data_IF_766963869524
#
_entry.id   IF_766963869524
#
_cell.length_a   1.000
_cell.length_b   1.000
_cell.length_c   1.000
_cell.angle_alpha   90.00
_cell.angle_beta   90.00
_cell.angle_gamma   90.00
#
_symmetry.space_group_name_H-M   'P 1'
#
loop_
_entity.id
_entity.type
_entity.pdbx_description
1 polymer ?
#
# COMPACT_ATOMS: atom_id res chain seq x y z
N UNK A 1 -9.15 29.55 -22.14
CA UNK A 1 -7.95 29.47 -20.85
C UNK A 1 -8.15 29.03 -19.23
N UNK A 2 -9.22 28.95 -18.80
CA UNK A 2 -9.69 28.25 -17.45
C UNK A 2 -9.56 26.91 -17.46
N UNK A 3 -9.87 26.18 -18.36
CA UNK A 3 -9.83 24.58 -18.36
C UNK A 3 -8.78 24.22 -17.86
N UNK A 4 -7.52 25.03 -18.90
CA UNK A 4 -6.51 24.11 -19.38
C UNK A 4 -5.67 24.77 -17.44
N UNK A 5 -5.77 25.75 -16.89
CA UNK A 5 -5.20 26.16 -15.95
C UNK A 5 -5.64 25.42 -14.69
N UNK A 6 -6.55 25.09 -14.54
CA UNK A 6 -7.41 24.32 -13.87
C UNK A 6 -6.83 22.68 -13.71
N UNK A 7 -6.51 21.99 -14.94
CA UNK A 7 -5.77 20.63 -15.18
C UNK A 7 -4.52 21.03 -15.10
N UNK A 8 -3.48 21.81 -14.59
CA UNK A 8 -2.33 22.14 -14.62
C UNK A 8 -2.22 21.89 -13.32
N UNK A 9 -3.40 22.85 -12.30
CA UNK A 9 -3.25 23.03 -10.48
C UNK A 9 -3.63 21.06 -10.29
N UNK A 10 -4.73 20.73 -10.83
CA UNK A 10 -5.02 19.42 -10.14
C UNK A 10 -3.82 18.29 -10.30
N UNK A 11 -2.65 18.56 -11.75
CA UNK A 11 -1.70 17.17 -11.93
C UNK A 11 -0.72 18.36 -10.99
N UNK A 12 -0.57 19.52 -10.45
CA UNK A 12 0.17 19.67 -9.91
C UNK A 12 0.12 19.38 -7.84
N UNK A 13 -1.00 19.26 -7.90
CA UNK A 13 -1.81 18.57 -6.35
C UNK A 13 -1.57 17.04 -6.31
N UNK A 14 -2.06 16.51 -7.87
CA UNK A 14 -2.09 15.14 -7.92
C UNK A 14 -0.26 14.75 -7.33
N UNK A 15 0.69 15.34 -8.10
CA UNK A 15 2.49 15.17 -8.15
C UNK A 15 2.27 15.60 -6.16
N UNK A 16 1.99 16.11 -5.74
CA UNK A 16 2.66 16.43 -4.11
C UNK A 16 1.97 15.18 -3.43
N UNK A 17 0.59 14.64 -4.00
CA UNK A 17 -0.18 13.91 -2.99
C UNK A 17 0.11 12.19 -3.17
N UNK A 18 1.01 12.16 -4.57
CA UNK A 18 1.35 11.00 -4.68
C UNK A 18 2.31 10.72 -5.86
N UNK A 19 3.18 11.73 -5.38
CA UNK A 19 4.06 12.17 -5.96
C UNK A 19 5.67 11.53 -5.35
N UNK A 20 6.54 11.36 -5.51
CA UNK A 20 8.07 10.91 -4.99
C UNK A 20 8.32 11.09 -3.48
N UNK A 21 8.11 12.10 -2.97
CA UNK A 21 8.80 12.56 -1.97
C UNK A 21 7.75 11.42 -1.21
N UNK A 22 6.16 11.33 -1.37
CA UNK A 22 5.63 10.52 -0.60
C UNK A 22 5.63 8.99 -0.23
N UNK A 23 6.31 8.70 -1.93
CA UNK A 23 6.68 7.55 -1.89
C UNK A 23 7.59 7.10 -1.13
N UNK A 24 8.83 7.38 -1.42
CA UNK A 24 10.29 7.86 -0.98
C UNK A 24 10.08 7.40 0.80
N UNK A 25 9.27 8.59 1.46
CA UNK A 25 9.66 8.45 2.77
C UNK A 25 7.69 7.02 3.29
N UNK A 26 7.21 6.80 2.69
CA UNK A 26 6.53 5.43 2.78
C UNK A 26 7.62 3.95 2.54
N UNK A 27 8.43 4.34 1.79
CA UNK A 27 9.32 3.27 1.40
C UNK A 27 10.65 3.14 2.27
N UNK A 28 10.92 3.85 2.84
CA UNK A 28 11.52 4.48 4.42
C UNK A 28 11.15 3.24 5.14
N UNK A 29 9.97 3.44 5.79
CA UNK A 29 9.45 3.02 6.84
C UNK A 29 9.38 1.33 6.61
N UNK A 30 9.02 0.90 5.33
CA UNK A 30 8.66 -0.51 4.46
C UNK A 30 10.07 -1.15 4.67
N UNK A 31 10.82 -0.62 4.53
CA UNK A 31 12.30 -1.25 4.36
C UNK A 31 12.54 -1.23 6.22
N UNK A 32 12.47 -0.30 6.63
CA UNK A 32 12.88 -0.62 8.58
C UNK A 32 12.15 -1.83 8.93
N UNK A 33 10.72 -2.16 8.43
CA UNK A 33 10.47 -3.34 9.08
C UNK A 33 10.34 -4.59 8.27
N UNK A 34 10.76 -4.33 6.98
CA UNK A 34 11.30 -5.82 6.25
C UNK A 34 12.48 -6.08 6.67
N UNK A 35 12.97 -5.55 7.07
CA UNK A 35 14.68 -5.52 7.69
C UNK A 35 14.71 -5.86 8.56
N UNK A 36 13.78 -5.81 9.87
CA UNK A 36 13.84 -6.09 11.47
C UNK A 36 13.19 -7.67 11.27
N UNK A 37 12.44 -7.75 10.35
CA UNK A 37 11.40 -9.50 9.98
C UNK A 37 12.25 -10.04 9.07
N UNK A 38 12.79 -9.80 8.26
CA UNK A 38 14.20 -10.95 7.32
C UNK A 38 14.78 -11.55 8.00
N UNK A 39 14.99 -12.66 7.87
CA UNK A 39 16.23 -13.13 7.70
C UNK A 39 17.32 -12.66 7.56
N UNK A 40 18.81 -12.48 7.88
CA UNK A 40 19.64 -11.60 7.41
C UNK A 40 20.54 -12.40 6.45
N UNK A 41 19.83 -13.93 6.58
CA UNK A 41 21.00 -15.05 5.48
C UNK A 41 19.73 -15.40 4.16
N UNK A 42 19.27 -14.93 4.16
CA UNK A 42 18.08 -15.60 3.25
C UNK A 42 17.67 -14.38 2.21
N UNK A 43 17.24 -14.68 1.01
CA UNK A 43 16.67 -14.12 -0.13
C UNK A 43 15.11 -13.43 0.02
N UNK A 44 14.73 -12.54 -0.20
CA UNK A 44 13.68 -11.50 0.36
C UNK A 44 12.66 -11.61 -0.96
N UNK A 45 11.25 -12.11 -0.68
CA UNK A 45 10.47 -12.24 -1.70
C UNK A 45 9.23 -11.12 -1.40
N UNK A 46 8.45 -10.29 -2.12
CA UNK A 46 7.80 -9.46 -1.66
C UNK A 46 6.49 -9.80 -2.80
N UNK A 47 5.29 -9.50 -2.20
CA UNK A 47 4.48 -9.58 -3.07
C UNK A 47 3.82 -8.16 -2.79
N UNK A 48 3.28 -7.29 -3.70
CA UNK A 48 3.13 -5.92 -3.88
C UNK A 48 1.72 -6.21 -4.82
N UNK A 49 0.71 -6.07 -3.31
CA UNK A 49 -0.72 -6.42 -4.05
C UNK A 49 -1.69 -5.33 -3.80
N UNK A 50 -1.90 -4.49 -5.02
CA UNK A 50 -2.78 -3.46 -5.82
C UNK A 50 -1.64 -2.67 -6.04
N UNK A 51 -0.62 -2.52 -5.98
CA UNK A 51 0.48 -2.12 -7.11
C UNK A 51 0.30 -0.42 -7.59
N UNK A 52 -0.92 -0.65 -8.13
CA UNK A 52 -1.66 0.51 -9.01
C UNK A 52 -0.76 0.81 -10.50
N UNK A 53 -1.38 1.92 -11.12
CA UNK A 53 -0.38 2.57 -12.63
C UNK A 53 0.76 2.50 -12.58
N UNK A 54 1.49 3.20 -11.56
CA UNK A 54 2.72 3.84 -11.29
C UNK A 54 2.98 3.81 -10.01
N UNK A 55 3.78 2.29 -9.68
CA UNK A 55 4.35 1.78 -8.42
C UNK A 55 5.33 2.59 -7.58
N UNK A 56 5.16 3.53 -7.79
CA UNK A 56 6.82 4.38 -7.47
C UNK A 56 7.42 3.91 -5.77
N UNK A 57 6.23 3.63 -4.95
CA UNK A 57 6.58 3.13 -3.36
C UNK A 57 7.05 1.82 -3.71
N UNK A 58 6.94 0.46 -4.51
CA UNK A 58 7.86 -0.72 -4.30
C UNK A 58 9.05 -0.28 -5.28
N UNK A 59 9.30 0.62 -6.04
CA UNK A 59 9.87 0.67 -6.76
C UNK A 59 11.45 1.35 -5.88
N UNK A 60 10.99 2.64 -4.98
CA UNK A 60 11.83 3.04 -3.76
C UNK A 60 12.20 1.76 -3.05
N UNK A 61 11.22 1.08 -2.45
CA UNK A 61 11.57 -0.62 -1.61
C UNK A 61 12.45 -1.10 -1.83
N UNK A 62 12.36 -1.23 -3.53
CA UNK A 62 13.44 -2.21 -4.38
C UNK A 62 14.30 -1.56 -4.05
N UNK A 63 15.10 -0.39 -4.55
CA UNK A 63 16.50 0.56 -4.33
C UNK A 63 17.05 0.39 -3.55
N UNK A 64 16.16 0.92 -2.31
CA UNK A 64 16.48 0.69 -0.77
C UNK A 64 16.43 -0.33 -0.09
N UNK A 65 16.05 -1.53 -0.20
CA UNK A 65 16.45 -2.60 0.06
C UNK A 65 18.01 -3.04 -0.64
N UNK A 66 18.05 -3.36 -2.00
CA UNK A 66 19.56 -3.52 -2.75
C UNK A 66 20.14 -2.93 -2.56
N UNK A 67 20.23 -1.37 -2.12
CA UNK A 67 21.37 -0.74 -1.25
C UNK A 67 21.70 -1.14 0.36
N UNK A 68 20.89 -1.56 1.08
CA UNK A 68 21.23 -1.83 2.19
C UNK A 68 20.98 -3.21 2.53
N UNK A 69 20.86 -4.12 1.48
CA UNK A 69 21.17 -5.71 1.54
C UNK A 69 21.43 -6.25 0.57
N UNK A 70 22.75 -6.70 0.24
CA UNK A 70 23.51 -7.72 -0.50
C UNK A 70 22.77 -8.87 -1.17
N UNK A 71 21.44 -9.03 -0.92
CA UNK A 71 20.87 -10.33 -1.49
C UNK A 71 19.81 -9.96 -2.22
N UNK A 72 19.35 -11.01 -2.80
CA UNK A 72 18.18 -11.60 -3.91
C UNK A 72 17.00 -11.16 -3.57
N UNK A 73 16.57 -10.30 -3.95
CA UNK A 73 15.14 -8.73 -3.65
C UNK A 73 14.74 -9.13 -4.78
N UNK A 74 13.63 -10.39 -4.86
CA UNK A 74 12.24 -10.61 -5.68
C UNK A 74 10.93 -10.21 -5.43
N UNK A 75 10.77 -9.01 -6.26
CA UNK A 75 9.14 -8.66 -6.06
C UNK A 75 8.05 -8.81 -6.93
N UNK A 76 7.22 -9.15 -6.80
CA UNK A 76 5.85 -9.95 -7.72
C UNK A 76 4.64 -8.95 -7.22
N UNK A 77 4.32 -8.09 -8.50
CA UNK A 77 3.58 -7.02 -7.87
C UNK A 77 2.14 -7.60 -8.65
N UNK A 78 0.91 -7.36 -7.95
CA UNK A 78 -0.59 -7.74 -8.79
C UNK A 78 -1.42 -6.62 -8.67
N UNK A 79 -2.33 -6.24 -10.17
CA UNK A 79 -3.08 -5.35 -10.08
C UNK A 79 -3.96 -5.67 -11.04
N UNK A 80 -5.20 -5.40 -10.87
CA UNK A 80 -5.76 -5.29 -12.14
C UNK A 80 -5.92 -4.39 -13.26
N UNK A 81 -4.65 -3.52 -13.19
CA UNK A 81 -4.22 -2.51 -14.49
C UNK A 81 -3.27 -3.90 -15.64
N UNK A 82 -3.74 -4.19 -16.45
CA UNK A 82 -2.97 -5.25 -17.58
C UNK A 82 -1.22 -4.69 -17.85
N UNK A 83 -0.43 -5.42 -17.40
CA UNK A 83 1.09 -5.42 -17.13
C UNK A 83 1.21 -5.11 -18.87
N UNK A 84 0.86 -4.71 -19.62
CA UNK A 84 1.13 -4.51 -21.40
C UNK A 84 1.15 -2.91 -21.23
N UNK A 85 0.52 -2.27 -20.45
CA UNK A 85 0.96 -0.45 -19.90
C UNK A 85 1.93 -0.24 -19.32
N UNK A 86 2.79 -1.16 -18.44
CA UNK A 86 4.07 -0.88 -17.87
C UNK A 86 4.87 -1.26 -18.33
N UNK A 87 4.97 -1.52 -20.07
CA UNK A 87 6.30 -1.91 -20.98
C UNK A 87 7.75 -1.05 -20.15
N UNK A 88 7.27 0.39 -19.59
CA UNK A 88 8.27 1.43 -19.44
C UNK A 88 9.15 0.88 -18.03
N UNK A 89 8.58 0.18 -17.07
CA UNK A 89 8.61 -0.40 -15.61
C UNK A 89 9.20 -1.62 -16.23
N UNK A 90 9.30 -2.53 -16.79
CA UNK A 90 9.79 -3.75 -16.82
C UNK A 90 11.45 -4.20 -17.33
N UNK A 91 12.26 -2.92 -16.89
CA UNK A 91 13.52 -2.89 -17.05
C UNK A 91 14.48 -3.62 -15.65
N UNK A 92 13.67 -4.05 -14.93
CA UNK A 92 14.11 -4.89 -13.75
C UNK A 92 13.72 -5.97 -13.62
N UNK A 93 14.77 -7.29 -14.02
CA UNK A 93 14.59 -8.09 -13.70
C UNK A 93 13.73 -9.09 -13.02
N UNK A 94 13.99 -8.27 -11.57
CA UNK A 94 13.89 -8.25 -9.98
C UNK A 94 12.28 -7.73 -9.87
N UNK A 95 11.95 -7.29 -10.34
CA UNK A 95 10.37 -6.96 -10.24
C UNK A 95 9.11 -7.16 -11.50
N UNK A 96 8.08 -8.15 -11.04
CA UNK A 96 7.76 -8.83 -12.36
C UNK A 96 6.62 -8.21 -12.11
N UNK A 97 5.68 -7.75 -12.95
CA UNK A 97 3.89 -7.51 -13.09
C UNK A 97 3.47 -8.84 -13.63
N UNK A 98 2.35 -8.72 -12.63
CA UNK A 98 1.01 -9.78 -12.79
C UNK A 98 -0.58 -9.18 -13.10
N UNK A 99 -1.43 -9.47 -13.96
CA UNK A 99 -2.69 -9.62 -13.77
C UNK A 99 -2.94 -10.12 -12.11
N UNK A 100 -3.84 -9.26 -11.58
CA UNK A 100 -4.46 -9.97 -10.43
C UNK A 100 -5.38 -11.18 -10.50
N UNK A 101 -5.53 -11.64 -12.07
CA UNK A 101 -6.35 -13.39 -11.52
C UNK A 101 -4.88 -14.14 -11.81
N UNK A 102 -3.63 -13.49 -12.44
CA UNK A 102 -2.98 -14.56 -12.07
C UNK A 102 -2.48 -14.95 -10.33
N UNK A 103 -2.97 -14.37 -9.72
CA UNK A 103 -2.91 -14.27 -8.08
C UNK A 103 -2.22 -15.69 -7.55
N UNK A 104 -4.08 -16.66 -8.19
CA UNK A 104 -4.53 -17.99 -7.71
C UNK A 104 -3.47 -19.19 -8.14
N UNK A 105 -2.98 -18.49 -9.54
CA UNK A 105 -2.33 -19.70 -9.97
C UNK A 105 -0.79 -19.67 -9.93
N UNK A 106 -0.47 -18.07 -9.24
CA UNK A 106 1.07 -18.47 -8.68
C UNK A 106 1.27 -19.10 -7.42
N UNK A 107 1.99 -19.77 -7.37
CA UNK A 107 2.42 -20.67 -6.43
C UNK A 107 3.53 -20.24 -5.10
N UNK A 108 4.09 -19.24 -5.67
CA UNK A 108 5.33 -18.29 -5.10
C UNK A 108 4.75 -18.03 -3.95
N UNK A 109 5.21 -18.75 -2.33
CA UNK A 109 5.29 -18.21 -1.22
C UNK A 109 6.14 -16.76 -1.18
N UNK A 110 5.95 -15.65 0.14
CA UNK A 110 6.33 -14.77 -0.27
C UNK A 110 6.50 -14.58 1.20
N UNK A 111 7.70 -13.67 1.90
CA UNK A 111 8.04 -13.17 3.28
C UNK A 111 7.52 -12.28 3.64
N UNK A 112 7.26 -11.09 2.61
CA UNK A 112 6.30 -10.24 2.76
C UNK A 112 4.94 -9.87 1.82
N UNK A 113 3.70 -9.43 2.00
CA UNK A 113 2.86 -8.97 1.15
C UNK A 113 2.34 -7.66 1.76
N UNK A 114 2.54 -6.90 1.08
CA UNK A 114 2.37 -5.17 0.59
C UNK A 114 1.11 -5.10 0.33
N UNK A 115 0.13 -4.39 1.03
CA UNK A 115 -0.99 -3.61 0.85
C UNK A 115 -0.95 -1.87 1.75
N UNK A 116 -0.50 -1.46 0.16
CA UNK A 116 -0.66 -0.07 0.45
C UNK A 116 -1.81 0.62 -0.07
N UNK A 117 -2.63 1.57 0.62
CA UNK A 117 -4.03 1.88 0.15
C UNK A 117 -4.69 1.69 -0.52
N UNK A 118 -4.88 0.38 -0.40
CA UNK A 118 -5.92 -0.84 -1.51
C UNK A 118 -7.20 -1.14 -0.59
N UNK A 119 -7.57 -1.58 0.65
CA UNK A 119 -8.34 -1.73 1.49
C UNK A 119 -9.38 -1.06 1.53
N UNK A 120 -10.11 0.34 1.53
CA UNK A 120 -10.37 1.00 1.58
C UNK A 120 -10.87 1.36 0.22
N UNK A 121 -10.66 1.10 -0.66
CA UNK A 121 -11.06 1.59 -2.28
C UNK A 121 -11.86 -0.15 -2.90
N UNK A 122 -11.88 -1.14 -1.98
CA UNK A 122 -12.97 -2.51 -1.44
C UNK A 122 -14.23 -2.23 -1.19
N UNK A 123 -14.01 -0.68 -0.12
CA UNK A 123 -15.30 -0.58 0.64
C UNK A 123 -14.92 -0.86 1.87
N UNK A 124 -14.96 -0.86 2.75
CA UNK A 124 -15.05 -0.80 4.24
C UNK A 124 -16.33 -1.73 4.68
N UNK A 125 -17.55 -1.30 4.30
CA UNK A 125 -18.73 -1.90 4.35
C UNK A 125 -18.45 -3.51 4.11
N UNK A 126 -17.73 -4.04 2.85
CA UNK A 126 -17.64 -5.20 2.20
C UNK A 126 -17.04 -6.16 3.16
N UNK A 127 -16.86 -6.32 4.74
CA UNK A 127 -16.24 -6.81 5.60
C UNK A 127 -15.58 -8.30 5.36
N UNK A 128 -17.09 -8.82 4.61
CA UNK A 128 -16.30 -10.23 4.69
C UNK A 128 -15.46 -10.42 3.06
N UNK A 129 -16.14 -9.63 2.10
CA UNK A 129 -14.66 -9.18 1.21
C UNK A 129 -13.07 -9.18 1.26
N UNK A 130 -12.96 -8.12 2.47
CA UNK A 130 -11.92 -7.71 3.20
C UNK A 130 -11.20 -8.65 3.77
N UNK A 131 -12.31 -9.71 4.99
CA UNK A 131 -11.36 -10.94 5.39
C UNK A 131 -11.29 -12.03 4.75
N UNK A 132 -11.86 -12.44 3.55
CA UNK A 132 -11.24 -13.49 3.13
C UNK A 132 -9.82 -12.90 2.17
N UNK A 133 -9.96 -11.53 1.64
CA UNK A 133 -8.60 -11.22 1.16
C UNK A 133 -7.14 -11.22 1.84
N UNK A 134 -7.57 -10.91 3.23
CA UNK A 134 -6.51 -10.80 4.49
C UNK A 134 -6.03 -12.52 4.59
N UNK A 135 -7.12 -13.42 4.74
CA UNK A 135 -6.56 -14.60 5.25
C UNK A 135 -6.19 -15.53 3.68
N UNK A 136 -6.42 -14.94 2.55
CA UNK A 136 -5.57 -15.03 0.96
C UNK A 136 -4.84 -15.05 0.76
N UNK A 137 -4.10 -13.50 1.97
CA UNK A 137 -2.42 -12.92 1.49
C UNK A 137 -1.58 -13.97 2.62
N UNK A 138 -2.48 -13.93 3.78
CA UNK A 138 -1.78 -14.63 4.68
C UNK A 138 -1.30 -16.05 4.73
N UNK A 139 -2.43 -16.27 4.03
CA UNK A 139 -2.15 -17.79 3.25
C UNK A 139 -0.71 -17.92 2.35
N UNK A 140 -0.61 -16.99 1.50
CA UNK A 140 0.47 -16.57 0.53
C UNK A 140 1.78 -16.30 1.46
N UNK A 141 2.18 -15.19 1.81
CA UNK A 141 2.76 -14.67 2.84
C UNK A 141 3.54 -14.58 4.02
N UNK A 142 4.12 -14.63 5.00
CA UNK A 142 5.12 -14.81 6.06
C UNK A 142 4.36 -13.81 6.85
N UNK A 143 4.03 -12.18 6.47
CA UNK A 143 4.45 -11.31 6.78
C UNK A 143 2.82 -10.70 5.62
N UNK A 144 2.17 -9.88 6.42
CA UNK A 144 0.83 -8.85 5.59
C UNK A 144 1.54 -7.22 6.35
N UNK A 145 1.86 -6.69 5.57
CA UNK A 145 2.01 -5.40 5.63
C UNK A 145 0.95 -4.42 5.20
N UNK A 146 -0.15 -3.97 6.11
CA UNK A 146 -0.77 -3.08 5.57
C UNK A 146 -1.00 -1.39 5.93
N UNK A 147 -0.91 -0.75 4.78
CA UNK A 147 -0.60 0.96 5.50
C UNK A 147 -2.04 1.28 4.38
N UNK A 148 -2.84 2.01 5.12
CA UNK A 148 -3.78 2.62 5.35
C UNK A 148 -4.22 3.80 6.32
N UNK A 149 -5.59 4.45 5.96
CA UNK A 149 -6.27 5.74 6.28
C UNK A 149 -7.41 5.26 7.49
N UNK A 150 -7.12 5.96 8.59
CA UNK A 150 -7.84 5.80 9.65
C UNK A 150 -8.62 7.57 9.74
N UNK A 151 -9.87 6.94 9.83
CA UNK A 151 -10.76 8.23 9.80
C UNK A 151 -11.21 8.94 11.34
N UNK A 152 -11.25 10.16 11.92
CA UNK A 152 -11.75 10.11 13.28
C UNK A 152 -13.09 11.50 13.51
N UNK A 153 -13.64 11.09 12.42
CA UNK A 153 -14.98 11.52 12.41
C UNK A 153 -14.92 12.71 10.99
N UNK A 154 -16.04 13.42 10.60
CA UNK A 154 -16.46 14.07 9.26
C UNK A 154 -15.72 14.93 8.95
N UNK A 155 -14.54 15.81 9.74
CA UNK A 155 -13.97 16.31 9.11
C UNK A 155 -12.58 15.98 8.46
N UNK A 156 -12.27 14.87 9.26
CA UNK A 156 -10.54 13.82 8.77
C UNK A 156 -11.48 12.64 7.69
N UNK A 157 -12.40 12.45 7.93
CA UNK A 157 -13.24 11.89 6.35
C UNK A 157 -13.13 12.67 5.37
N UNK A 158 -13.72 14.00 5.43
CA UNK A 158 -13.66 14.68 4.29
C UNK A 158 -12.32 15.04 3.90
N UNK A 159 -11.41 14.89 4.29
CA UNK A 159 -9.94 15.22 4.55
C UNK A 159 -9.57 14.07 3.48
N UNK A 160 -9.71 13.42 4.03
CA UNK A 160 -8.84 12.36 3.20
C UNK A 160 -9.43 11.56 1.79
N UNK A 161 -10.91 12.13 1.62
CA UNK A 161 -11.75 11.62 0.45
C UNK A 161 -10.70 12.80 -0.56
N UNK A 162 -10.61 13.96 -0.11
CA UNK A 162 -10.28 15.02 -0.93
C UNK A 162 -8.59 15.08 -1.34
N UNK A 163 -7.68 14.09 -0.36
CA UNK A 163 -6.93 14.22 -0.82
C UNK A 163 -6.47 12.68 -1.65
N UNK A 164 -7.71 11.48 -1.09
CA UNK A 164 -7.70 10.70 -2.30
C UNK A 164 -8.11 10.67 -3.90
N UNK A 165 -8.89 11.48 -3.61
CA UNK A 165 -9.49 12.21 -4.91
C UNK A 165 -8.31 12.92 -5.83
N UNK A 166 -7.58 13.76 -4.95
CA UNK A 166 -6.59 14.17 -5.81
C UNK A 166 -5.58 13.46 -6.41
N UNK A 167 -4.90 12.29 -5.66
CA UNK A 167 -4.30 11.08 -5.82
C UNK A 167 -4.83 10.26 -6.85
N UNK A 168 -6.03 10.02 -6.95
CA UNK A 168 -6.60 9.32 -7.48
C UNK A 168 -7.00 9.53 -9.25
N UNK A 169 -7.41 10.96 -9.31
CA UNK A 169 -8.19 12.15 -10.64
C UNK A 169 -7.70 11.02 -11.52
N UNK A 170 -6.92 11.39 -11.70
CA UNK A 170 -5.89 10.87 -13.18
C UNK A 170 -5.70 9.83 -13.35
N UNK A 171 -6.25 8.19 -12.72
CA UNK A 171 -6.24 7.22 -12.61
C UNK A 171 -7.85 6.60 -12.54
N UNK A 172 -8.92 7.27 -12.64
CA UNK A 172 -9.79 6.76 -12.68
C UNK A 172 -10.18 5.88 -11.67
N UNK A 173 -9.85 5.64 -10.35
CA UNK A 173 -9.77 5.01 -9.63
C UNK A 173 -11.19 6.07 -8.47
N UNK A 174 -12.30 5.08 -8.51
CA UNK A 174 -13.18 5.91 -7.69
C UNK A 174 -12.73 6.26 -6.13
N UNK A 175 -12.97 7.18 -5.72
CA UNK A 175 -13.02 7.64 -4.19
C UNK A 175 -13.71 6.64 -3.66
N UNK A 176 -13.44 6.02 -2.30
CA UNK A 176 -14.19 5.59 -1.36
C UNK A 176 -15.32 6.52 -0.97
N UNK A 177 -16.23 6.46 -0.31
CA UNK A 177 -17.25 7.32 0.51
C UNK A 177 -16.82 7.19 2.42
N UNK A 178 -16.22 5.90 2.70
CA UNK A 178 -16.02 5.81 3.88
C UNK A 178 -14.64 5.31 4.37
N UNK A 179 -13.52 5.57 5.17
CA UNK A 179 -12.64 5.25 5.82
C UNK A 179 -12.70 4.44 7.01
N UNK A 180 -11.26 3.39 7.37
CA UNK A 180 -11.47 2.86 8.67
C UNK A 180 -11.76 4.25 9.71
N UNK A 181 -12.14 3.13 10.44
CA UNK A 181 -11.66 4.09 12.24
C UNK A 181 -10.95 3.03 12.64
N UNK A 182 -10.58 3.14 13.71
CA UNK A 182 -9.48 2.18 15.28
C UNK A 182 -10.85 0.29 15.19
N UNK A 183 -11.79 0.96 15.56
CA UNK A 183 -12.22 0.03 15.67
C UNK A 183 -12.92 -1.18 14.73
N UNK A 184 -13.42 -0.50 13.51
CA UNK A 184 -13.53 -1.11 12.53
C UNK A 184 -12.36 -2.01 12.42
N UNK A 185 -11.43 -1.57 11.95
CA UNK A 185 -9.82 -1.95 11.15
C UNK A 185 -9.33 -2.97 12.24
N UNK A 186 -9.99 -2.95 13.82
CA UNK A 186 -9.41 -3.97 14.65
C UNK A 186 -10.56 -5.58 14.76
N UNK A 187 -11.67 -4.59 14.08
CA UNK A 187 -13.03 -5.99 13.78
C UNK A 187 -12.24 -7.03 12.76
N UNK A 188 -11.90 -6.09 11.54
CA UNK A 188 -11.30 -6.93 10.38
C UNK A 188 -10.07 -7.82 10.60
N UNK A 189 -9.74 -7.05 11.35
CA UNK A 189 -7.84 -8.05 12.17
C UNK A 189 -8.61 -9.65 13.19
N UNK A 190 -9.57 -9.59 13.36
CA UNK A 190 -9.67 -10.26 14.47
C UNK A 190 -10.43 -11.35 13.83
N UNK A 191 -11.73 -11.18 12.63
CA UNK A 191 -12.62 -11.89 11.78
C UNK A 191 -11.45 -12.42 10.99
N UNK A 192 -10.51 -11.87 10.48
CA UNK A 192 -9.57 -12.65 9.71
C UNK A 192 -8.19 -13.34 10.21
N UNK A 193 -8.36 -13.54 11.58
CA UNK A 193 -7.76 -14.36 12.26
C UNK A 193 -5.97 -13.40 12.31
N UNK A 194 -6.06 -12.55 12.66
CA UNK A 194 -4.63 -11.82 12.45
C UNK A 194 -3.82 -11.65 13.96
N UNK A 195 -2.85 -12.30 13.58
CA UNK A 195 -1.91 -11.72 14.95
C UNK A 195 -0.93 -10.55 14.60
N UNK A 196 -1.44 -9.12 15.72
CA UNK A 196 -0.58 -7.87 15.35
C UNK A 196 0.92 -8.30 15.65
N UNK A 197 1.90 -8.07 14.57
CA UNK A 197 3.09 -7.92 15.25
C UNK A 197 3.68 -6.59 15.23
N UNK A 198 3.89 -5.55 14.63
CA UNK A 198 4.12 -4.12 14.76
C UNK A 198 2.42 -3.25 14.01
N UNK A 199 2.52 -2.39 14.90
CA UNK A 199 1.90 -0.46 14.21
C UNK A 199 2.83 0.51 14.16
N UNK A 200 2.39 1.19 13.45
CA UNK A 200 2.99 2.56 12.59
C UNK A 200 2.41 3.50 12.87
N UNK A 201 1.98 4.72 13.85
CA UNK A 201 1.38 5.81 13.48
C UNK A 201 1.98 7.09 13.64
N UNK A 202 1.24 8.00 12.89
CA UNK A 202 1.43 8.97 12.85
C UNK A 202 2.62 9.79 11.82
N UNK A 203 2.47 8.94 10.70
CA UNK A 203 3.41 8.54 9.82
C UNK A 203 3.36 9.58 8.93
N UNK A 204 4.30 10.97 9.01
CA UNK A 204 4.90 12.17 8.14
C UNK A 204 5.14 11.46 6.64
N UNK A 205 4.68 11.62 5.63
CA UNK A 205 4.19 11.00 4.25
C UNK A 205 4.71 12.26 3.35
N UNK A 206 4.24 13.54 3.72
CA UNK A 206 4.08 14.77 2.87
C UNK A 206 5.07 15.98 3.73
N UNK A 207 5.41 17.12 3.44
CA UNK A 207 6.36 17.90 3.03
C UNK A 207 4.91 19.16 4.23
N UNK A 208 5.93 19.51 5.30
CA UNK A 208 5.26 20.41 6.47
C UNK A 208 4.30 21.55 5.70
N UNK A 209 4.59 21.89 4.94
CA UNK A 209 3.80 22.74 4.09
C UNK A 209 2.30 22.35 4.20
N UNK A 210 1.92 21.16 3.76
CA UNK A 210 0.93 20.30 3.23
C UNK A 210 0.42 19.41 4.33
N UNK A 211 0.81 19.74 5.69
CA UNK A 211 0.35 19.04 6.75
C UNK A 211 -1.07 18.99 7.42
N UNK A 212 -1.34 20.63 6.97
CA UNK A 212 -2.72 21.10 7.14
C UNK A 212 -3.83 20.18 6.61
N UNK A 213 -3.49 19.37 5.18
CA UNK A 213 -4.48 18.45 4.67
C UNK A 213 -4.06 16.94 4.91
N UNK A 214 -2.78 16.52 5.22
CA UNK A 214 -2.43 15.17 5.19
C UNK A 214 -1.94 15.12 6.79
N UNK A 215 -2.84 15.15 7.63
CA UNK A 215 -2.52 15.46 9.17
C UNK A 215 -1.61 14.04 9.63
N UNK A 216 -0.43 13.52 9.92
CA UNK A 216 0.43 12.50 10.20
C UNK A 216 -0.75 10.93 11.04
N UNK A 217 -1.51 11.23 11.53
CA UNK A 217 -2.51 10.99 12.35
C UNK A 217 -3.54 10.29 11.26
N UNK A 218 -3.76 10.16 9.83
CA UNK A 218 -4.58 9.90 9.68
C UNK A 218 -3.66 8.74 8.69
N UNK A 219 -2.53 8.46 8.48
CA UNK A 219 -1.98 7.42 8.63
C UNK A 219 -1.54 6.17 9.44
N UNK A 220 -2.03 5.19 9.08
CA UNK A 220 -1.44 3.59 9.86
C UNK A 220 -0.66 2.67 8.95
N UNK A 221 0.27 2.19 9.42
CA UNK A 221 1.04 0.61 8.93
C UNK A 221 0.72 -0.12 10.30
N UNK A 222 0.57 -1.33 9.73
CA UNK A 222 0.31 -2.86 10.40
C UNK A 222 0.97 -3.68 9.82
N UNK A 223 2.15 -4.36 10.66
CA UNK A 223 2.44 -5.66 10.11
C UNK A 223 1.72 -6.71 11.08
N UNK A 224 0.73 -7.92 9.93
CA UNK A 224 0.59 -9.36 10.27
C UNK A 224 1.07 -9.83 9.96
N UNK A 225 0.34 -11.32 10.79
CA UNK A 225 0.65 -12.54 10.43
C UNK A 225 -0.43 -13.66 10.63
N UNK A 226 -0.85 -14.45 10.28
CA UNK A 226 -1.47 -15.71 10.64
C UNK A 226 -1.83 -15.60 12.08
N UNK A 227 -2.54 -15.90 12.75
CA UNK A 227 -2.83 -16.41 14.25
C UNK A 227 -2.81 -18.00 13.73
N UNK A 228 -1.75 -18.39 14.80
CA UNK A 228 -1.79 -19.45 14.91
C UNK A 228 -2.48 -19.88 16.17
N UNK A 229 -3.88 -20.58 15.65
CA UNK A 229 -4.50 -21.13 17.45
C UNK A 229 -3.83 -22.61 17.57
N UNK A 230 -2.94 -22.54 18.76
CA UNK A 230 -2.44 -23.84 19.55
C UNK A 230 -3.91 -24.73 20.08
#
# INVERSE_FOLDING_TARGET
MTVKIIKLFLKKLNHITVGDYRAENLSEIIVKLILKYSDKNQSIKIMDYGSGFQPKVIYYVYKKLKNKHNKNIKIHCFDIYNSKNLKNLNQNKDIVFYSLQNLNLNKTKYDFCLLNDVLHHIGIEKLLVLKNLIIKLQNKAKFVLIKDHFQYGFFSNLTIRVMDFLGNYFNNVPTPNKYFNKTSFNSLLKLSNSKVVEKVFNIKLYQSYFLFMSNPKFNFIYLIKKSINN
#
